data_IF_332787852871
#
_entry.id   IF_332787852871
#
_cell.length_a   1.000
_cell.length_b   1.000
_cell.length_c   1.000
_cell.angle_alpha   90.00
_cell.angle_beta   90.00
_cell.angle_gamma   90.00
#
_symmetry.space_group_name_H-M   'P 1'
#
loop_
_entity.id
_entity.type
_entity.pdbx_description
1 polymer ?
#
# COMPACT_ATOMS: atom_id res chain seq x y z
N UNK A 1 -47.02 -4.71 -5.72
CA UNK A 1 -45.60 -5.39 -6.12
C UNK A 1 -44.90 -4.63 -4.82
N UNK A 2 -44.54 -4.94 -3.67
CA UNK A 2 -43.61 -4.34 -2.69
C UNK A 2 -42.30 -4.47 -3.27
N UNK A 3 -41.46 -3.41 -3.36
CA UNK A 3 -39.78 -3.21 -4.31
C UNK A 3 -39.35 -3.74 -2.75
N UNK A 4 -38.29 -4.98 -3.22
CA UNK A 4 -37.44 -5.81 -2.20
C UNK A 4 -35.74 -5.08 -1.92
N UNK A 5 -36.13 -4.03 -2.78
CA UNK A 5 -34.74 -3.23 -3.23
C UNK A 5 -33.70 -2.82 -2.32
N UNK A 6 -34.35 -2.30 -0.95
CA UNK A 6 -34.31 -1.82 0.66
C UNK A 6 -32.74 -2.50 0.76
N UNK A 7 -31.59 -1.99 0.73
CA UNK A 7 -30.68 -2.69 2.30
C UNK A 7 -31.07 -2.22 3.19
N UNK A 8 -30.66 -3.39 3.90
CA UNK A 8 -31.39 -3.65 5.66
C UNK A 8 -30.20 -2.96 5.88
N UNK A 9 -30.64 -1.97 7.15
CA UNK A 9 -29.67 -1.62 8.09
C UNK A 9 -28.25 -1.69 8.28
N UNK A 10 -28.24 -3.14 8.92
CA UNK A 10 -26.93 -4.04 8.48
C UNK A 10 -25.99 -3.76 7.33
N UNK A 11 -26.93 -3.77 6.12
CA UNK A 11 -26.43 -4.18 5.00
C UNK A 11 -25.52 -2.67 4.73
N UNK A 12 -26.67 -1.34 4.59
CA UNK A 12 -25.62 -0.33 4.72
C UNK A 12 -24.56 -0.36 6.01
N UNK A 13 -24.53 -0.83 7.00
CA UNK A 13 -23.20 -0.40 7.88
C UNK A 13 -22.17 -1.44 7.26
N UNK A 14 -22.34 -2.47 7.16
CA UNK A 14 -21.55 -3.42 5.96
C UNK A 14 -20.59 -2.66 4.94
N UNK A 15 -21.69 -1.98 4.05
CA UNK A 15 -20.95 -1.28 2.79
C UNK A 15 -20.47 0.24 3.45
N UNK A 16 -21.08 0.46 4.23
CA UNK A 16 -20.00 1.73 5.30
C UNK A 16 -18.46 1.44 5.35
N UNK A 17 -18.79 0.44 6.43
CA UNK A 17 -17.28 0.20 6.83
C UNK A 17 -16.48 -0.69 5.55
N UNK A 18 -17.03 -0.87 4.35
CA UNK A 18 -16.38 -1.62 3.23
C UNK A 18 -15.74 -0.72 2.46
N UNK A 19 -16.67 0.58 2.24
CA UNK A 19 -16.36 1.76 1.56
C UNK A 19 -14.97 2.68 2.06
N UNK A 20 -15.14 2.53 3.77
CA UNK A 20 -14.12 3.16 4.86
C UNK A 20 -12.44 2.32 4.51
N UNK A 21 -12.97 1.14 4.16
CA UNK A 21 -11.61 0.39 3.94
C UNK A 21 -11.04 0.61 2.45
N UNK A 22 -11.92 1.10 1.55
CA UNK A 22 -11.88 1.45 0.19
C UNK A 22 -11.21 2.66 -0.50
N UNK A 23 -11.02 3.59 0.62
CA UNK A 23 -10.56 5.01 0.20
C UNK A 23 -8.64 4.22 0.51
N UNK A 24 -8.28 4.42 -0.90
CA UNK A 24 -6.66 4.29 -0.97
C UNK A 24 -6.33 5.23 -0.36
N UNK A 25 -5.37 4.66 1.18
CA UNK A 25 -4.57 6.02 1.78
C UNK A 25 -3.95 7.24 0.37
N UNK A 26 -3.82 8.41 0.59
CA UNK A 26 -3.13 8.84 -0.35
C UNK A 26 -1.82 8.82 -0.35
N UNK A 27 -1.65 8.28 -1.67
CA UNK A 27 -0.12 8.10 -2.17
C UNK A 27 0.84 9.17 -2.37
N UNK A 28 1.33 10.07 -1.72
CA UNK A 28 2.36 10.87 -1.96
C UNK A 28 3.71 10.27 -2.79
N UNK A 29 4.37 11.32 -3.50
CA UNK A 29 5.64 11.43 -3.45
C UNK A 29 6.59 12.07 -2.67
N UNK A 30 7.18 11.26 -2.23
CA UNK A 30 8.81 11.65 -1.30
C UNK A 30 9.73 11.96 -1.89
N UNK A 31 10.07 11.33 -2.82
CA UNK A 31 11.37 11.55 -3.81
C UNK A 31 11.19 11.31 -4.89
N UNK A 32 11.49 12.89 -5.66
CA UNK A 32 11.61 13.23 -7.46
C UNK A 32 12.74 13.30 -7.52
N UNK A 33 13.67 12.49 -8.19
CA UNK A 33 15.18 12.53 -8.93
C UNK A 33 15.04 12.41 -10.24
N UNK A 34 16.08 12.93 -10.79
CA UNK A 34 16.75 12.68 -12.03
C UNK A 34 18.34 12.68 -12.57
N UNK A 35 18.64 12.44 -13.84
CA UNK A 35 20.08 12.29 -14.44
C UNK A 35 19.60 12.44 -15.27
N UNK A 36 21.08 13.18 -15.76
CA UNK A 36 21.41 13.20 -17.46
C UNK A 36 20.17 13.74 -17.95
N UNK A 37 20.04 14.99 -17.91
CA UNK A 37 18.89 15.81 -18.69
C UNK A 37 18.10 15.33 -18.51
N UNK A 38 17.01 14.54 -18.22
CA UNK A 38 16.18 13.54 -18.20
C UNK A 38 16.36 12.11 -18.81
N UNK A 39 17.08 11.21 -18.73
CA UNK A 39 17.43 10.04 -19.30
C UNK A 39 16.99 9.50 -18.59
N UNK A 40 17.06 9.63 -17.17
CA UNK A 40 16.72 8.43 -15.77
C UNK A 40 16.01 9.35 -15.18
N UNK A 41 14.57 9.08 -14.76
CA UNK A 41 14.07 9.51 -13.11
C UNK A 41 13.59 8.92 -12.43
N UNK A 42 13.86 8.96 -10.78
CA UNK A 42 13.08 7.64 -10.18
C UNK A 42 12.25 8.45 -8.84
N UNK A 43 11.25 7.91 -8.97
CA UNK A 43 10.13 8.70 -8.07
C UNK A 43 9.79 7.89 -6.84
N UNK A 44 10.10 7.92 -5.48
CA UNK A 44 9.48 7.62 -4.65
C UNK A 44 8.66 7.77 -3.68
N UNK A 45 7.80 7.00 -3.57
CA UNK A 45 6.03 7.37 -2.94
C UNK A 45 5.90 6.66 -2.18
N UNK A 46 4.84 7.61 -0.58
CA UNK A 46 5.39 6.98 0.70
C UNK A 46 4.20 5.91 1.22
N UNK A 47 4.19 4.85 -0.32
CA UNK A 47 3.69 3.78 0.52
C UNK A 47 5.03 2.46 -0.16
N UNK A 48 6.25 3.38 -0.29
CA UNK A 48 7.05 2.50 -0.91
C UNK A 48 7.62 2.26 -2.33
N UNK A 49 6.36 2.26 -2.79
CA UNK A 49 6.50 1.91 -4.48
C UNK A 49 7.81 2.87 -5.17
N UNK A 50 8.62 2.49 -6.07
CA UNK A 50 9.34 2.82 -6.71
C UNK A 50 9.32 2.76 -7.60
N UNK A 51 8.88 4.18 -8.80
CA UNK A 51 8.73 4.23 -10.23
C UNK A 51 9.80 4.51 -11.36
N UNK A 52 10.46 4.05 -11.92
CA UNK A 52 11.50 4.60 -12.60
C UNK A 52 11.23 4.65 -14.27
N UNK A 53 11.02 6.16 -14.65
CA UNK A 53 11.07 6.68 -16.14
C UNK A 53 12.33 6.64 -16.75
N UNK A 54 13.06 6.33 -17.96
CA UNK A 54 13.77 6.04 -18.62
C UNK A 54 13.11 6.76 -20.22
N UNK A 55 13.82 7.96 -20.31
CA UNK A 55 13.96 9.02 -21.93
C UNK A 55 14.09 7.92 -22.65
N UNK A 56 13.25 6.75 -23.37
CA UNK A 56 14.05 5.93 -24.50
C UNK A 56 14.77 6.54 -25.86
N UNK A 57 14.90 7.55 -26.31
CA UNK A 57 15.40 8.40 -27.00
C UNK A 57 16.92 8.65 -26.50
N UNK A 58 16.69 9.26 -25.68
CA UNK A 58 17.97 9.71 -24.69
C UNK A 58 18.92 7.82 -24.57
N UNK A 59 18.26 7.44 -24.15
CA UNK A 59 18.52 5.87 -23.91
C UNK A 59 19.11 5.27 -25.10
N UNK A 60 18.92 5.51 -26.99
CA UNK A 60 19.54 4.89 -27.55
C UNK A 60 20.93 5.47 -28.28
N UNK A 61 21.43 7.04 -27.44
CA UNK A 61 22.11 7.34 -27.49
C UNK A 61 23.08 7.09 -26.46
N UNK A 62 23.09 6.43 -25.56
CA UNK A 62 23.72 6.42 -24.32
C UNK A 62 23.52 4.45 -24.45
N UNK A 63 24.70 4.16 -23.57
CA UNK A 63 24.92 2.97 -22.88
C UNK A 63 24.33 2.29 -22.11
N UNK A 64 23.92 0.98 -21.94
CA UNK A 64 23.18 0.41 -20.65
C UNK A 64 23.84 0.74 -19.42
N UNK A 65 25.68 0.14 -19.69
CA UNK A 65 25.75 0.48 -18.46
C UNK A 65 25.92 1.86 -18.01
N UNK A 66 25.85 3.42 -18.79
CA UNK A 66 25.78 4.18 -18.22
C UNK A 66 24.58 4.64 -17.47
N UNK A 67 23.40 3.81 -17.87
CA UNK A 67 21.82 4.11 -17.93
C UNK A 67 21.98 3.60 -16.13
N UNK A 68 22.60 2.03 -15.79
CA UNK A 68 22.42 1.53 -14.91
C UNK A 68 23.76 2.35 -13.68
N UNK A 69 24.09 3.26 -14.34
CA UNK A 69 25.16 3.74 -13.20
C UNK A 69 24.68 4.67 -12.84
N UNK A 70 23.72 5.85 -13.71
CA UNK A 70 23.09 6.68 -13.15
C UNK A 70 21.83 6.39 -12.46
N UNK A 71 21.20 5.47 -12.81
CA UNK A 71 19.86 4.34 -11.91
C UNK A 71 20.68 4.35 -10.12
N UNK A 72 21.34 3.39 -10.39
CA UNK A 72 22.65 3.13 -9.24
C UNK A 72 22.59 4.63 -8.20
N UNK A 73 22.92 5.57 -9.06
CA UNK A 73 23.17 7.15 -8.42
C UNK A 73 22.22 7.58 -7.83
N UNK A 74 20.83 7.52 -8.50
CA UNK A 74 20.01 8.30 -8.11
C UNK A 74 19.21 7.08 -6.72
N UNK A 75 18.92 5.91 -7.05
CA UNK A 75 18.76 5.52 -5.63
C UNK A 75 18.93 5.42 -4.66
N UNK A 76 20.97 5.64 -4.97
CA UNK A 76 21.79 5.80 -3.28
C UNK A 76 21.72 6.98 -2.86
N UNK A 77 21.30 7.94 -3.57
CA UNK A 77 20.79 8.96 -3.02
C UNK A 77 19.09 9.74 -3.16
N UNK A 78 18.59 8.92 -3.01
CA UNK A 78 16.72 8.76 -3.09
C UNK A 78 16.69 8.72 -1.34
N UNK A 79 15.68 9.66 -1.17
CA UNK A 79 15.04 9.25 0.17
C UNK A 79 14.33 8.09 0.60
N UNK A 80 13.86 7.61 1.42
CA UNK A 80 13.13 6.35 1.21
C UNK A 80 12.14 6.66 2.72
N UNK A 81 10.86 6.38 2.68
CA UNK A 81 10.28 6.17 3.52
C UNK A 81 10.55 5.10 4.99
N UNK A 82 10.48 5.40 5.79
CA UNK A 82 10.70 4.50 7.05
C UNK A 82 9.83 3.54 6.69
N UNK A 83 10.45 2.01 7.56
CA UNK A 83 9.64 1.19 7.01
C UNK A 83 8.31 0.63 8.02
N UNK A 84 7.34 -0.09 7.56
CA UNK A 84 5.98 0.13 8.03
C UNK A 84 6.35 -0.71 9.63
N UNK A 85 5.87 0.33 10.81
CA UNK A 85 6.05 -0.60 12.33
C UNK A 85 4.89 -2.23 12.06
N UNK A 86 6.21 -3.36 12.55
CA UNK A 86 4.90 -4.28 12.47
C UNK A 86 3.65 -4.10 13.29
N UNK A 87 2.60 -4.54 12.43
CA UNK A 87 1.41 -4.50 13.43
C UNK A 87 1.64 -5.22 14.81
N UNK A 88 1.41 -4.94 15.64
CA UNK A 88 0.76 -5.52 16.87
C UNK A 88 0.31 -7.18 16.69
N UNK A 89 0.92 -8.55 16.69
CA UNK A 89 0.42 -9.37 16.77
C UNK A 89 -1.35 -9.26 17.42
N UNK A 90 -2.36 -9.27 16.56
CA UNK A 90 -3.82 -9.26 16.86
C UNK A 90 -3.65 -10.29 18.11
N UNK A 91 -4.35 -10.48 18.97
CA UNK A 91 -4.45 -11.87 19.81
C UNK A 91 -5.03 -12.38 19.38
N UNK A 92 -4.54 -14.16 19.07
CA UNK A 92 -5.34 -15.09 18.30
C UNK A 92 -6.89 -14.88 18.95
N UNK A 93 -7.79 -15.03 18.28
CA UNK A 93 -9.05 -14.90 18.28
C UNK A 93 -9.71 -15.99 19.48
N UNK A 94 -9.59 -15.71 20.26
CA UNK A 94 -10.33 -16.80 21.79
C UNK A 94 -10.90 -18.23 20.91
N UNK A 95 -10.16 -18.84 21.12
CA UNK A 95 -10.57 -20.43 20.61
C UNK A 95 -12.66 -20.67 21.11
N UNK A 96 -12.60 -20.98 19.57
CA UNK A 96 -14.26 -21.28 19.84
C UNK A 96 -14.51 -22.21 21.38
N UNK A 97 -13.41 -23.18 21.72
CA UNK A 97 -13.86 -23.84 22.69
C UNK A 97 -13.53 -23.08 24.20
N UNK A 98 -13.02 -21.98 24.10
CA UNK A 98 -13.07 -21.44 25.44
C UNK A 98 -13.91 -20.38 25.74
N UNK A 99 -14.81 -19.89 24.62
CA UNK A 99 -15.80 -19.33 24.52
C UNK A 99 -17.08 -20.32 25.36
N UNK A 100 -17.18 -21.39 24.53
CA UNK A 100 -18.30 -22.15 25.31
C UNK A 100 -18.08 -22.82 26.41
N UNK A 101 -17.07 -23.08 26.73
CA UNK A 101 -16.31 -23.21 28.60
C UNK A 101 -16.78 -22.13 29.66
N UNK A 102 -16.82 -21.03 28.61
CA UNK A 102 -17.24 -19.84 29.41
C UNK A 102 -18.97 -19.99 30.22
N UNK A 103 -19.28 -19.78 28.31
CA UNK A 103 -20.86 -19.86 28.59
C UNK A 103 -21.33 -21.00 29.31
N UNK A 104 -20.86 -22.19 29.61
CA UNK A 104 -21.39 -23.27 30.15
C UNK A 104 -21.00 -23.09 31.48
N UNK A 105 -20.12 -22.25 32.29
CA UNK A 105 -19.87 -21.73 33.55
C UNK A 105 -20.89 -21.12 33.96
N UNK A 106 -21.31 -20.08 33.26
CA UNK A 106 -22.15 -18.79 33.73
C UNK A 106 -23.83 -19.34 34.09
N UNK A 107 -23.94 -20.73 33.65
CA UNK A 107 -25.70 -21.18 34.20
C UNK A 107 -25.72 -21.93 35.38
N UNK A 108 -24.59 -21.94 36.13
CA UNK A 108 -24.94 -22.83 37.62
C UNK A 108 -24.74 -21.77 38.83
#
# INVERSE_FOLDING_TARGET
MPDESRPTPGMNELLAALAEIRAPRPVDVVSDTFAEHGLVRVIVRSDATVTVEIDPYAAMEVGAEDVERHLFQLVAAAEFPPPPEPEPERPAPESNADFIARMRKRKK
#
